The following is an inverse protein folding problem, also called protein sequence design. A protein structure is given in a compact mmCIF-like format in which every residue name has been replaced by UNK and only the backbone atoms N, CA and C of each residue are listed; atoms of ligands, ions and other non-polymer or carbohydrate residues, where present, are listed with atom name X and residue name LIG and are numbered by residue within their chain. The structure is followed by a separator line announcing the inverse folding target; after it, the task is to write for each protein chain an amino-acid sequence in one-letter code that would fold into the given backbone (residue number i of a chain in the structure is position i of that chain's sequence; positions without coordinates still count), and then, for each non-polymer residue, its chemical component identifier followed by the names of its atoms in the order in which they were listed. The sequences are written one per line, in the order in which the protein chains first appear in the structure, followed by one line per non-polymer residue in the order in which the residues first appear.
data_IF_997603514831
#
_entry.id   IF_997603514831
#
_cell.length_a   1.000
_cell.length_b   1.000
_cell.length_c   1.000
_cell.angle_alpha   90.00
_cell.angle_beta   90.00
_cell.angle_gamma   90.00
#
_symmetry.space_group_name_H-M   'P 1'
#
loop_
_entity.id
_entity.type
_entity.pdbx_description
1 polymer ?
#
# COMPACT_ATOMS: atom_id res chain seq x y z
N UNK A 1 15.77 -33.12 -50.51
CA UNK A 1 14.71 -33.23 -49.66
C UNK A 1 14.15 -31.98 -50.02
N UNK A 2 13.45 -31.65 -50.37
CA UNK A 2 12.53 -30.35 -50.59
C UNK A 2 12.71 -29.00 -49.97
N UNK A 3 13.18 -28.14 -49.89
CA UNK A 3 13.36 -26.93 -49.20
C UNK A 3 11.86 -26.51 -47.92
N UNK A 4 10.92 -26.95 -48.46
CA UNK A 4 9.53 -27.09 -47.49
C UNK A 4 9.98 -27.97 -46.19
N UNK A 5 10.43 -29.07 -46.61
CA UNK A 5 10.53 -30.17 -45.42
C UNK A 5 11.52 -29.60 -44.58
N UNK A 6 12.63 -29.00 -44.92
CA UNK A 6 13.32 -28.71 -44.66
C UNK A 6 13.14 -27.51 -43.28
N UNK A 7 12.23 -26.79 -43.64
CA UNK A 7 11.84 -25.59 -43.27
C UNK A 7 10.51 -26.25 -41.72
N UNK A 8 9.73 -27.07 -41.94
CA UNK A 8 8.87 -27.84 -41.02
C UNK A 8 9.15 -28.75 -40.02
N UNK A 9 10.90 -29.26 -40.53
CA UNK A 9 11.40 -30.15 -39.12
C UNK A 9 11.88 -28.87 -38.69
N UNK A 10 11.90 -27.47 -39.61
CA UNK A 10 12.51 -26.42 -37.73
C UNK A 10 11.85 -25.94 -37.10
N UNK A 11 10.73 -25.74 -37.95
CA UNK A 11 9.25 -25.57 -37.09
C UNK A 11 9.28 -26.15 -36.00
N UNK A 12 9.14 -27.71 -36.02
CA UNK A 12 8.59 -28.86 -35.39
C UNK A 12 9.50 -28.61 -34.11
N UNK A 13 10.92 -28.82 -34.69
CA UNK A 13 12.02 -28.66 -33.22
C UNK A 13 11.45 -27.46 -32.66
N UNK A 14 11.59 -26.42 -33.40
CA UNK A 14 11.92 -24.71 -32.42
C UNK A 14 10.46 -25.19 -31.56
N UNK A 15 9.18 -25.60 -32.05
CA UNK A 15 7.99 -25.87 -31.43
C UNK A 15 7.98 -27.06 -30.16
N UNK A 16 8.54 -27.84 -30.69
CA UNK A 16 9.60 -28.57 -29.39
C UNK A 16 10.37 -28.38 -28.30
N UNK A 17 11.41 -27.53 -28.44
CA UNK A 17 12.25 -26.54 -28.05
C UNK A 17 11.48 -25.68 -27.07
N UNK A 18 9.97 -25.15 -27.61
CA UNK A 18 9.36 -24.08 -26.74
C UNK A 18 8.45 -24.65 -25.98
N UNK A 19 8.15 -26.12 -25.86
CA UNK A 19 7.52 -27.03 -25.17
C UNK A 19 8.65 -28.08 -23.94
N UNK A 20 9.57 -27.65 -23.73
CA UNK A 20 10.60 -27.65 -23.54
C UNK A 20 11.03 -26.69 -22.12
N UNK A 21 10.63 -25.62 -22.38
CA UNK A 21 11.15 -24.54 -21.25
C UNK A 21 10.21 -25.12 -19.96
N UNK A 22 10.79 -25.44 -19.59
CA UNK A 22 10.35 -25.07 -17.65
C UNK A 22 9.41 -23.96 -17.56
N UNK A 23 8.08 -24.25 -17.77
CA UNK A 23 6.78 -23.34 -17.12
C UNK A 23 7.95 -23.46 -15.96
N UNK A 24 8.69 -22.04 -15.50
CA UNK A 24 8.56 -21.07 -14.24
C UNK A 24 7.65 -21.76 -13.74
N UNK A 25 6.61 -22.28 -13.18
CA UNK A 25 5.87 -21.36 -11.70
C UNK A 25 6.20 -20.65 -11.34
N UNK A 26 5.83 -19.56 -11.26
CA UNK A 26 6.45 -18.25 -10.54
C UNK A 26 5.31 -19.36 -8.97
N UNK A 27 6.66 -19.12 -8.31
CA UNK A 27 6.57 -19.32 -6.57
C UNK A 27 5.33 -18.35 -6.10
N UNK A 28 4.36 -19.32 -5.72
CA UNK A 28 2.90 -18.53 -5.50
C UNK A 28 3.79 -17.39 -4.34
N UNK A 29 3.53 -16.08 -3.86
CA UNK A 29 4.23 -15.39 -2.76
C UNK A 29 3.20 -15.50 -1.68
N UNK A 30 4.43 -16.19 -0.40
CA UNK A 30 3.58 -16.51 0.83
C UNK A 30 3.18 -15.62 1.50
N UNK A 31 2.06 -16.14 1.93
CA UNK A 31 1.52 -15.13 3.12
C UNK A 31 0.77 -16.01 4.67
N UNK A 32 2.02 -14.72 5.33
CA UNK A 32 1.81 -14.90 7.00
C UNK A 32 0.84 -14.05 7.39
N UNK A 33 -0.33 -14.70 7.91
CA UNK A 33 -0.81 -14.11 8.78
C UNK A 33 -0.23 -14.18 10.19
N UNK A 34 0.41 -13.23 11.10
CA UNK A 34 0.66 -12.88 12.46
C UNK A 34 -0.39 -12.16 13.39
N UNK A 35 -1.24 -13.08 13.92
CA UNK A 35 -2.15 -12.37 14.77
C UNK A 35 -1.58 -11.78 16.68
N UNK A 36 -1.76 -11.20 17.06
CA UNK A 36 -1.18 -10.82 18.51
C UNK A 36 -1.42 -11.64 19.27
N UNK A 37 -2.81 -12.62 18.98
CA UNK A 37 -2.99 -14.02 20.04
C UNK A 37 -1.54 -15.01 19.97
N UNK A 38 -0.35 -15.08 18.88
CA UNK A 38 0.69 -15.83 18.54
C UNK A 38 2.06 -15.44 18.82
N UNK A 39 2.29 -14.76 19.65
CA UNK A 39 3.50 -13.44 18.84
C UNK A 39 4.81 -14.01 19.33
N UNK A 40 4.91 -16.17 19.53
CA UNK A 40 5.76 -17.17 19.44
C UNK A 40 5.85 -17.54 18.39
N UNK A 41 5.53 -17.45 17.33
CA UNK A 41 5.02 -18.01 16.00
C UNK A 41 6.50 -17.30 15.30
N UNK A 42 7.33 -18.42 15.33
CA UNK A 42 8.55 -18.47 14.59
C UNK A 42 8.04 -18.91 13.03
N UNK A 43 8.52 -17.62 12.42
CA UNK A 43 8.37 -17.60 10.73
C UNK A 43 9.78 -17.84 10.17
N UNK A 44 10.12 -19.13 9.45
CA UNK A 44 10.99 -19.17 8.80
C UNK A 44 11.17 -18.87 7.30
N UNK A 45 11.62 -17.70 6.78
CA UNK A 45 11.95 -17.54 5.20
C UNK A 45 13.37 -18.17 4.83
N UNK A 46 13.33 -17.96 3.43
CA UNK A 46 14.34 -18.31 2.72
C UNK A 46 15.25 -17.35 2.96
N UNK A 47 16.80 -17.93 2.71
CA UNK A 47 17.92 -16.89 3.17
C UNK A 47 17.90 -16.20 1.94
N UNK A 48 17.78 -14.64 2.58
CA UNK A 48 17.45 -13.32 1.28
C UNK A 48 16.22 -13.18 0.61
N UNK A 49 14.87 -13.93 1.38
CA UNK A 49 13.49 -13.19 1.05
C UNK A 49 13.43 -12.34 1.34
N UNK A 50 12.94 -11.36 0.22
CA UNK A 50 12.54 -9.84 0.75
C UNK A 50 11.22 -9.99 1.05
N UNK A 51 10.88 -9.28 2.30
CA UNK A 51 9.24 -9.42 2.99
C UNK A 51 8.74 -8.16 2.95
N UNK A 52 7.60 -8.46 2.37
CA UNK A 52 6.76 -7.07 2.93
C UNK A 52 5.88 -7.28 3.94
N UNK A 53 6.15 -6.37 5.25
CA UNK A 53 5.46 -7.05 6.52
C UNK A 53 4.65 -5.87 6.31
N UNK A 54 3.30 -5.43 6.36
CA UNK A 54 2.57 -4.47 6.59
C UNK A 54 2.09 -4.64 7.77
N UNK A 55 1.59 -3.83 9.03
CA UNK A 55 1.23 -4.13 10.18
C UNK A 55 0.56 -2.93 11.01
N UNK A 56 -0.43 -3.09 11.29
CA UNK A 56 -2.00 -2.97 11.63
C UNK A 56 -2.12 -2.61 13.20
N UNK A 57 -1.24 -1.15 14.01
CA UNK A 57 -1.22 -0.77 15.12
C UNK A 57 -2.64 -0.73 15.93
N UNK A 58 -2.85 -1.29 17.01
CA UNK A 58 -4.00 -1.01 17.59
C UNK A 58 -4.41 0.68 17.64
N UNK A 59 -4.91 1.26 17.20
CA UNK A 59 -5.10 2.24 17.38
C UNK A 59 -6.96 2.65 17.02
N UNK A 60 -7.51 1.62 17.53
CA UNK A 60 -8.95 1.84 17.67
C UNK A 60 -9.88 1.74 16.70
N UNK A 61 -10.92 3.03 16.77
CA UNK A 61 -11.17 3.75 16.00
C UNK A 61 -10.59 4.45 14.89
N UNK A 62 -9.37 4.38 14.64
CA UNK A 62 -8.46 5.45 13.85
C UNK A 62 -8.22 4.26 12.84
N UNK A 63 -7.11 5.25 11.88
CA UNK A 63 -6.28 4.30 11.14
C UNK A 63 -4.63 4.78 11.47
N UNK A 64 -3.80 3.83 11.32
CA UNK A 64 -2.54 4.11 11.10
C UNK A 64 -2.23 2.33 10.48
N UNK A 65 -1.52 2.34 8.93
CA UNK A 65 -0.97 1.22 8.59
C UNK A 65 0.76 1.08 8.63
N UNK A 66 1.32 0.67 8.84
CA UNK A 66 2.96 0.58 8.55
C UNK A 66 3.28 -0.59 7.31
N UNK A 67 3.72 0.24 6.84
CA UNK A 67 4.41 -1.36 5.96
C UNK A 67 5.98 -1.19 5.35
N UNK A 68 6.32 -2.12 5.85
CA UNK A 68 8.25 -2.28 5.56
C UNK A 68 8.62 -3.22 4.29
N UNK A 69 9.30 -2.49 3.30
CA UNK A 69 10.36 -3.42 2.36
C UNK A 69 11.08 -3.02 1.96
N UNK A 70 12.44 -3.76 1.60
CA UNK A 70 13.22 -3.40 1.12
C UNK A 70 13.90 -2.26 1.79
N UNK A 71 14.18 -1.97 3.15
CA UNK A 71 15.11 -1.10 3.66
C UNK A 71 13.70 0.08 3.63
N UNK A 72 12.86 0.13 3.02
CA UNK A 72 12.06 1.65 3.13
C UNK A 72 10.93 1.38 3.90
N UNK A 73 10.26 2.35 4.32
CA UNK A 73 9.15 2.40 5.20
C UNK A 73 8.28 3.51 4.88
N UNK A 74 7.21 2.64 4.49
CA UNK A 74 5.51 3.76 4.15
C UNK A 74 4.35 3.90 5.57
N UNK A 75 4.18 4.98 6.10
CA UNK A 75 3.09 5.17 6.73
C UNK A 75 1.76 5.64 6.34
N UNK A 76 0.63 4.74 6.12
CA UNK A 76 -0.94 5.20 5.11
C UNK A 76 -1.38 5.62 6.85
N UNK A 77 -2.26 6.81 7.10
CA UNK A 77 -2.62 7.39 7.63
C UNK A 77 -1.74 7.40 9.33
N UNK A 78 -2.00 8.25 10.41
CA UNK A 78 -1.32 8.71 11.26
C UNK A 78 -2.12 8.36 12.41
N UNK A 79 -3.67 7.99 12.65
CA UNK A 79 -4.10 8.30 13.63
C UNK A 79 -4.51 9.89 13.95
N UNK A 80 -5.08 9.76 15.18
CA UNK A 80 -5.68 11.08 16.08
C UNK A 80 -4.37 11.43 16.58
N UNK A 81 -4.41 12.64 17.30
CA UNK A 81 -3.04 13.40 18.22
C UNK A 81 -3.28 13.06 19.50
N UNK A 82 -4.45 11.71 19.88
CA UNK A 82 -4.38 11.15 21.41
C UNK A 82 -3.31 10.71 21.33
N UNK A 83 -2.63 10.71 22.65
CA UNK A 83 -1.38 10.38 23.53
C UNK A 83 -1.10 8.76 23.55
N UNK A 84 -2.71 8.54 23.82
CA UNK A 84 -2.72 6.63 23.96
C UNK A 84 -2.39 6.18 22.34
N UNK A 85 -3.18 6.73 21.02
CA UNK A 85 -2.86 6.35 19.96
C UNK A 85 -1.72 6.18 19.47
N UNK A 86 -1.12 7.97 19.90
CA UNK A 86 0.38 7.87 19.69
C UNK A 86 1.42 6.64 20.04
N UNK A 87 1.51 6.62 21.14
CA UNK A 87 2.30 5.71 21.90
C UNK A 87 2.37 4.50 21.25
N UNK A 88 0.69 3.81 21.07
CA UNK A 88 1.04 2.51 20.42
C UNK A 88 1.44 2.57 18.55
N UNK A 89 1.83 3.56 18.18
CA UNK A 89 2.28 3.99 16.69
C UNK A 89 3.61 3.95 17.24
N UNK A 90 3.99 4.60 18.59
CA UNK A 90 5.54 4.59 18.78
C UNK A 90 6.31 3.39 19.13
N UNK A 91 5.27 2.71 19.76
CA UNK A 91 5.87 0.95 20.29
C UNK A 91 5.57 0.37 18.72
N UNK A 92 4.74 0.59 18.21
CA UNK A 92 4.68 -0.46 16.78
C UNK A 92 6.34 -0.25 16.16
N UNK A 93 6.47 1.43 15.95
CA UNK A 93 7.65 1.49 15.61
C UNK A 93 9.14 0.94 16.26
N UNK A 94 9.37 1.60 17.25
CA UNK A 94 10.12 0.51 18.29
C UNK A 94 10.32 -0.87 18.29
N UNK A 95 9.12 -1.70 17.82
CA UNK A 95 9.13 -3.21 17.72
C UNK A 95 10.06 -3.85 16.16
N UNK A 96 9.38 -2.83 15.22
CA UNK A 96 9.96 -2.77 14.07
C UNK A 96 11.70 -2.41 13.95
N UNK A 97 11.62 -1.65 14.62
CA UNK A 97 13.11 -0.77 14.20
C UNK A 97 12.96 0.39 13.48
N UNK A 98 11.60 0.71 13.64
CA UNK A 98 11.34 2.04 12.71
C UNK A 98 12.42 3.22 13.04
N UNK A 99 12.92 3.74 12.28
CA UNK A 99 13.47 5.33 12.94
C UNK A 99 13.30 6.48 11.93
N UNK A 100 12.70 6.12 10.88
CA UNK A 100 12.17 7.08 9.91
C UNK A 100 10.65 6.69 8.86
N UNK A 101 10.42 7.53 7.91
CA UNK A 101 9.05 7.01 7.33
C UNK A 101 9.46 7.73 5.57
N UNK A 102 9.72 6.93 4.78
CA UNK A 102 10.56 7.49 3.46
C UNK A 102 9.17 8.33 2.75
N UNK A 103 7.85 6.85 2.74
CA UNK A 103 6.86 7.67 2.08
C UNK A 103 5.52 7.99 3.63
N UNK A 104 4.75 9.01 4.01
CA UNK A 104 3.66 8.94 4.58
C UNK A 104 2.71 9.93 3.43
N UNK A 105 1.41 8.83 3.48
CA UNK A 105 0.49 9.10 2.57
C UNK A 105 -0.77 9.17 4.13
N UNK A 106 -1.74 10.39 2.87
CA UNK A 106 -3.07 10.10 3.87
C UNK A 106 -4.24 9.69 2.72
N UNK A 107 -4.89 9.14 3.23
CA UNK A 107 -6.37 8.77 2.63
C UNK A 107 -7.09 9.98 2.66
N UNK A 108 -7.76 10.25 3.58
CA UNK A 108 -8.25 11.41 3.05
C UNK A 108 -8.52 12.36 4.25
N UNK A 109 -8.59 13.43 4.92
CA UNK A 109 -8.62 14.63 5.73
C UNK A 109 -9.19 14.27 6.66
N UNK A 110 -9.82 13.35 7.33
CA UNK A 110 -10.43 13.67 8.99
C UNK A 110 -9.20 13.24 10.10
N UNK A 111 -9.81 13.82 11.10
CA UNK A 111 -9.03 13.63 12.39
C UNK A 111 -7.92 12.80 13.13
N UNK A 112 -8.87 11.67 12.56
CA UNK A 112 -8.56 9.75 12.89
C UNK A 112 -7.27 9.23 12.17
N UNK A 113 -7.33 10.13 11.51
CA UNK A 113 -6.51 9.98 9.92
C UNK A 113 -4.99 10.51 10.04
N UNK A 114 -5.09 12.10 9.86
CA UNK A 114 -4.16 12.79 9.69
C UNK A 114 -3.66 13.27 10.66
N UNK A 115 -3.97 13.92 11.71
CA UNK A 115 -3.89 14.46 13.15
C UNK A 115 -2.23 13.97 13.21
N UNK A 116 -2.06 13.15 13.63
CA UNK A 116 -1.08 12.10 13.86
C UNK A 116 -0.07 12.40 13.67
N UNK A 117 0.02 12.48 12.18
CA UNK A 117 1.66 12.86 11.18
C UNK A 117 2.67 14.12 11.90
N UNK A 118 2.52 14.69 12.46
CA UNK A 118 2.63 15.56 13.29
C UNK A 118 3.63 14.94 14.14
N UNK A 119 3.32 14.36 15.05
CA UNK A 119 3.56 13.81 16.07
C UNK A 119 4.81 12.43 15.55
N UNK A 120 3.82 11.91 14.89
CA UNK A 120 5.11 10.99 14.22
C UNK A 120 6.42 11.67 13.41
N UNK A 121 6.19 12.42 13.01
CA UNK A 121 7.32 12.77 12.38
C UNK A 121 8.78 13.56 13.65
N UNK A 122 7.72 13.79 14.61
CA UNK A 122 9.17 14.15 15.86
C UNK A 122 9.46 12.96 16.41
N UNK A 123 8.94 11.67 16.17
CA UNK A 123 9.79 10.48 16.20
C UNK A 123 9.94 9.81 15.66
N UNK A 124 10.04 9.75 14.04
CA UNK A 124 10.43 9.23 13.06
C UNK A 124 10.20 9.89 12.07
N UNK A 125 11.04 10.55 11.49
CA UNK A 125 11.32 11.83 10.07
C UNK A 125 10.69 11.27 9.22
N UNK A 126 9.50 12.03 8.69
CA UNK A 126 9.10 12.03 7.35
C UNK A 126 9.61 12.64 6.07
N UNK A 127 9.98 11.65 5.21
CA UNK A 127 11.08 11.94 4.29
C UNK A 127 10.03 12.65 3.25
N UNK A 128 8.59 11.86 3.01
CA UNK A 128 7.55 12.56 2.08
C UNK A 128 6.37 12.39 1.50
N UNK A 129 5.63 13.03 1.63
CA UNK A 129 4.05 13.68 2.00
C UNK A 129 2.90 13.25 1.09
N UNK A 130 2.68 12.28 0.55
CA UNK A 130 1.53 12.01 -0.56
C UNK A 130 0.14 12.24 0.18
N UNK A 131 -0.40 12.93 -0.27
CA UNK A 131 -1.88 13.95 -0.03
C UNK A 131 -3.09 13.54 -1.61
N UNK A 132 -4.30 13.14 -1.00
CA UNK A 132 -4.95 12.68 -2.22
C UNK A 132 -6.00 13.41 -2.06
N UNK A 133 -6.34 14.96 -1.52
CA UNK A 133 -7.01 16.13 -1.26
C UNK A 133 -6.33 17.36 -1.65
N UNK A 134 -6.68 18.27 -2.15
CA UNK A 134 -6.42 19.30 -2.20
C UNK A 134 -5.89 20.30 -0.80
N UNK A 135 -4.53 20.75 -0.94
CA UNK A 135 -4.25 21.16 0.24
C UNK A 135 -4.44 22.11 0.79
N UNK A 136 -5.70 22.93 0.54
CA UNK A 136 -6.55 23.87 1.09
C UNK A 136 -8.15 23.23 1.42
N UNK A 137 -8.00 21.54 1.05
CA UNK A 137 -9.14 21.13 0.90
C UNK A 137 -10.22 21.76 2.99
N UNK A 138 -9.80 21.32 3.99
CA UNK A 138 -10.25 22.12 5.30
C UNK A 138 -9.25 22.41 5.99
N UNK A 139 -9.54 22.16 7.22
CA UNK A 139 -8.97 23.22 8.28
C UNK A 139 -7.26 21.98 8.65
N UNK A 140 -7.87 20.72 8.70
CA UNK A 140 -7.27 19.54 8.83
C UNK A 140 -6.48 19.76 7.94
N UNK A 141 -6.25 19.53 6.78
CA UNK A 141 -5.37 19.47 5.52
C UNK A 141 -4.80 20.47 5.70
N UNK A 142 -5.25 21.32 5.79
CA UNK A 142 -4.24 22.84 5.80
C UNK A 142 -3.19 23.26 6.67
N UNK A 143 -3.63 22.53 8.43
CA UNK A 143 -2.64 22.51 9.30
C UNK A 143 -1.45 21.67 8.98
N UNK A 144 -1.54 19.92 8.49
CA UNK A 144 -0.89 19.00 8.15
C UNK A 144 -0.04 19.54 7.29
N UNK A 145 -0.57 20.37 5.90
CA UNK A 145 0.32 21.50 5.26
C UNK A 145 1.17 22.18 5.53
N UNK A 146 0.51 23.05 6.34
CA UNK A 146 1.67 24.18 7.04
C UNK A 146 2.72 23.04 7.51
N UNK A 147 2.29 21.97 8.57
CA UNK A 147 3.23 21.35 9.45
C UNK A 147 4.45 21.46 8.39
N UNK A 148 3.90 20.28 7.62
CA UNK A 148 4.96 19.11 6.38
C UNK A 148 6.28 20.54 5.87
N UNK A 149 4.90 21.55 5.48
CA UNK A 149 6.32 22.85 5.09
C UNK A 149 6.87 23.37 5.71
N UNK A 150 6.62 23.69 6.82
CA UNK A 150 7.34 24.27 8.10
C UNK A 150 8.55 23.57 8.33
N UNK A 151 8.37 22.51 8.05
CA UNK A 151 9.31 21.14 8.33
C UNK A 151 10.68 20.56 7.20
N UNK A 152 10.13 21.56 5.99
CA UNK A 152 11.22 20.99 4.85
C UNK A 152 10.41 19.75 4.47
N UNK A 153 9.19 18.81 4.59
CA UNK A 153 8.61 17.93 3.98
C UNK A 153 8.16 17.98 2.91
N UNK A 154 8.77 17.32 1.46
CA UNK A 154 7.83 17.24 0.14
C UNK A 154 6.72 16.85 0.01
N UNK A 155 5.77 17.41 -0.42
CA UNK A 155 4.53 17.42 -0.40
C UNK A 155 3.97 16.99 -1.70
N UNK A 156 3.45 15.94 -2.58
CA UNK A 156 2.98 15.50 -3.83
C UNK A 156 1.38 15.06 -3.62
N UNK A 157 0.46 15.72 -4.41
CA UNK A 157 -0.63 15.39 -4.80
C UNK A 157 -1.02 14.52 -5.59
N UNK A 158 -1.54 13.55 -5.32
CA UNK A 158 -1.56 12.28 -6.07
C UNK A 158 -2.64 11.67 -6.16
N UNK A 159 -3.35 11.32 -6.92
CA UNK A 159 -5.19 11.05 -7.33
C UNK A 159 -5.33 9.79 -8.03
N UNK A 160 -6.77 9.16 -8.56
CA UNK A 160 -6.93 7.94 -9.28
C UNK A 160 -6.52 7.69 -10.18
N UNK A 161 -5.67 6.50 -9.86
CA UNK A 161 -4.40 5.84 -11.25
C UNK A 161 -3.25 5.79 -11.30
N UNK A 162 -2.72 6.87 -10.20
CA UNK A 162 -1.54 6.91 -9.96
C UNK A 162 -0.97 5.95 -9.55
N UNK A 163 0.50 5.79 -9.62
CA UNK A 163 1.22 4.96 -8.87
C UNK A 163 2.61 5.32 -8.74
N UNK A 164 3.03 4.40 -7.55
CA UNK A 164 4.33 4.50 -6.83
C UNK A 164 4.60 3.79 -6.61
N UNK A 165 6.34 2.92 -5.67
CA UNK A 165 6.59 1.97 -5.34
C UNK A 165 7.39 2.44 -4.34
N UNK A 166 7.19 1.19 -3.57
CA UNK A 166 7.99 0.97 -2.13
C UNK A 166 9.37 -0.18 -2.04
N UNK A 167 10.43 0.24 -1.03
CA UNK A 167 11.36 -0.59 -1.77
C UNK A 167 12.35 -0.06 -3.08
N UNK A 168 14.19 -0.10 -2.61
CA UNK A 168 14.81 0.65 -3.18
C UNK A 168 14.70 -0.43 -4.56
N UNK A 169 14.51 -1.61 -4.86
CA UNK A 169 14.38 -2.07 -5.94
C UNK A 169 12.82 -2.27 -6.64
N UNK A 170 12.22 -1.33 -6.10
CA UNK A 170 10.67 -0.62 -6.27
C UNK A 170 9.91 -2.50 -6.39
N UNK A 171 9.93 -3.19 -5.99
CA UNK A 171 9.36 -4.76 -5.75
C UNK A 171 7.85 -4.84 -5.81
N UNK A 172 7.44 -3.58 -4.52
CA UNK A 172 5.95 -3.39 -3.61
C UNK A 172 5.45 -2.03 -4.78
N UNK A 173 4.37 -2.53 -6.05
CA UNK A 173 3.58 -1.81 -6.68
C UNK A 173 2.49 -0.97 -5.87
N UNK A 174 2.15 -0.11 -5.44
CA UNK A 174 1.19 0.93 -5.03
C UNK A 174 0.30 1.79 -6.40
N UNK A 175 -1.08 1.40 -6.38
CA UNK A 175 -2.12 2.26 -7.46
C UNK A 175 -2.91 2.79 -6.46
N UNK A 176 -3.62 4.19 -6.66
CA UNK A 176 -4.27 5.00 -5.91
C UNK A 176 -5.41 4.38 -6.76
N UNK A 177 -6.96 4.69 -5.91
CA UNK A 177 -7.69 4.34 -6.25
C UNK A 177 -8.64 5.18 -5.60
N UNK A 178 -9.58 5.93 -6.06
CA UNK A 178 -10.62 7.12 -6.19
C UNK A 178 -11.29 7.73 -7.21
N UNK A 179 -12.82 8.27 -6.23
CA UNK A 179 -13.85 9.09 -6.73
C UNK A 179 -13.90 9.92 -5.94
N UNK A 180 -13.99 11.26 -6.80
CA UNK A 180 -14.17 12.25 -6.12
C UNK A 180 -15.76 13.31 -6.48
N UNK A 181 -17.05 12.77 -5.93
CA UNK A 181 -18.24 13.68 -6.07
C UNK A 181 -18.70 14.25 -4.99
N UNK A 182 -18.71 15.63 -5.51
CA UNK A 182 -19.19 16.55 -4.36
C UNK A 182 -19.96 16.57 -3.22
N UNK A 183 -21.43 15.40 -4.19
CA UNK A 183 -22.11 15.22 -3.07
C UNK A 183 -21.75 13.91 -2.33
N UNK A 184 -20.67 13.50 -2.43
CA UNK A 184 -20.18 12.58 -1.32
C UNK A 184 -19.65 13.11 -0.14
N UNK A 185 -19.98 12.40 1.12
CA UNK A 185 -19.09 12.80 2.48
C UNK A 185 -17.51 12.43 2.13
N UNK A 186 -17.16 12.74 2.74
CA UNK A 186 -15.05 12.68 2.30
C UNK A 186 -15.10 11.48 2.77
N UNK A 187 -15.43 10.19 3.90
CA UNK A 187 -14.99 8.93 3.47
C UNK A 187 -15.43 8.43 2.59
N UNK A 188 -16.54 8.71 1.69
CA UNK A 188 -16.53 8.10 0.71
C UNK A 188 -15.67 8.38 -0.95
N UNK A 189 -14.96 9.50 -0.13
CA UNK A 189 -13.85 10.11 -1.02
C UNK A 189 -12.43 9.55 -1.05
N UNK A 190 -12.67 9.45 0.56
CA UNK A 190 -10.86 8.01 0.73
C UNK A 190 -10.16 7.71 -0.38
N UNK A 191 -8.70 8.08 -0.22
CA UNK A 191 -8.42 7.21 -1.53
C UNK A 191 -7.61 6.05 -1.09
N UNK A 192 -8.57 4.66 -1.35
CA UNK A 192 -8.10 3.52 -1.43
C UNK A 192 -6.39 3.09 -1.86
N UNK A 193 -5.80 2.32 -1.25
CA UNK A 193 -4.67 2.02 -2.06
C UNK A 193 -4.32 0.24 -2.52
N UNK A 194 -4.30 0.28 -3.49
CA UNK A 194 -3.92 -0.98 -3.99
C UNK A 194 -1.92 -1.33 -3.80
N UNK A 195 -2.16 -2.38 -3.13
CA UNK A 195 -0.70 -2.87 -2.50
C UNK A 195 -0.65 -4.45 -3.52
N UNK A 196 0.62 -3.77 -4.19
CA UNK A 196 0.72 -5.54 -4.91
C UNK A 196 2.39 -5.84 -4.82
N UNK A 197 2.42 -6.72 -4.62
CA UNK A 197 3.74 -7.57 -4.00
C UNK A 197 3.80 -9.08 -4.85
N UNK A 198 4.63 -9.38 -5.81
CA UNK A 198 4.70 -9.97 -6.26
C UNK A 198 2.94 -10.79 -7.34
N UNK A 199 2.65 -11.91 -7.16
CA UNK A 199 0.89 -12.03 -7.64
C UNK A 199 -0.04 -12.04 -6.41
N UNK A 200 0.46 -11.47 -5.55
CA UNK A 200 -0.91 -11.32 -4.08
C UNK A 200 -0.79 -9.35 -4.15
N UNK A 201 -2.17 -9.31 -4.04
CA UNK A 201 -2.71 -7.65 -3.91
C UNK A 201 -3.31 -7.94 -2.57
N UNK A 202 -3.27 -6.77 -2.45
CA UNK A 202 -4.23 -6.12 -1.17
C UNK A 202 -4.59 -4.30 -1.14
N UNK A 203 -6.10 -4.40 -1.15
CA UNK A 203 -6.78 -3.36 -0.84
C UNK A 203 -6.51 -2.67 0.29
N UNK A 204 -6.20 -1.50 0.97
CA UNK A 204 -6.24 -0.93 1.75
C UNK A 204 -7.21 0.39 1.72
N UNK A 205 -8.59 0.22 1.95
CA UNK A 205 -9.83 1.04 1.66
C UNK A 205 -10.05 2.32 2.52
N UNK A 206 -9.80 2.44 3.62
CA UNK A 206 -9.43 3.59 4.24
C UNK A 206 -10.96 3.88 4.93
N UNK A 207 -11.90 5.08 4.65
CA UNK A 207 -13.03 4.90 5.29
C UNK A 207 -14.26 5.24 4.47
N UNK A 208 -13.53 4.60 3.33
CA UNK A 208 -14.66 3.96 2.18
C UNK A 208 -15.92 3.65 2.54
N UNK A 209 -17.16 3.85 2.32
CA UNK A 209 -18.33 3.47 3.25
C UNK A 209 -19.70 3.07 1.51
N UNK A 210 -20.67 3.43 2.03
CA UNK A 210 -21.72 2.02 1.00
C UNK A 210 -21.81 3.37 -0.19
N UNK A 211 -21.70 4.65 -0.54
CA UNK A 211 -21.44 5.51 -1.67
C UNK A 211 -20.45 4.67 -2.64
N UNK A 212 -19.18 4.83 -2.29
CA UNK A 212 -17.90 4.60 -2.52
C UNK A 212 -18.23 2.97 -3.13
N UNK A 213 -18.61 2.32 -2.53
CA UNK A 213 -18.85 0.97 -2.54
C UNK A 213 -19.24 -0.02 -3.53
N UNK A 214 -20.97 0.68 -3.90
CA UNK A 214 -21.79 1.00 -4.63
C UNK A 214 -21.38 1.05 -5.86
N UNK A 215 -20.20 2.21 -6.10
CA UNK A 215 -19.87 2.62 -7.40
C UNK A 215 -19.02 1.94 -7.94
N UNK A 216 -18.35 1.59 -7.14
CA UNK A 216 -16.82 0.60 -7.56
C UNK A 216 -17.22 -0.76 -7.89
N UNK A 217 -18.58 -1.66 -7.09
CA UNK A 217 -19.15 -2.36 -7.40
C UNK A 217 -19.81 -2.27 -9.04
N UNK A 218 -20.32 -0.98 -9.06
CA UNK A 218 -20.97 -1.26 -10.45
C UNK A 218 -20.54 -0.30 -11.61
N UNK A 219 -18.89 -0.59 -11.38
CA UNK A 219 -17.71 -0.17 -12.40
C UNK A 219 -16.78 -0.72 -12.47
N UNK A 220 -16.88 -2.14 -12.40
CA UNK A 220 -15.92 -3.02 -12.66
C UNK A 220 -14.38 -2.60 -13.38
N UNK A 221 -14.88 -2.20 -14.66
CA UNK A 221 -14.15 -2.03 -15.56
C UNK A 221 -12.89 -0.90 -14.77
N UNK A 222 -12.92 -0.02 -14.09
CA UNK A 222 -11.33 0.06 -13.55
C UNK A 222 -10.91 -0.91 -12.98
N UNK A 223 -10.93 -2.10 -12.48
CA UNK A 223 -10.53 -2.80 -11.25
C UNK A 223 -10.91 -4.15 -11.73
N UNK A 224 -10.62 -4.75 -13.04
CA UNK A 224 -10.82 -5.97 -13.44
C UNK A 224 -9.45 -6.94 -13.24
N UNK A 225 -8.76 -6.54 -12.53
CA UNK A 225 -7.55 -7.00 -11.92
C UNK A 225 -7.79 -7.56 -10.15
N UNK A 226 -9.00 -7.16 -9.51
CA UNK A 226 -9.10 -7.09 -8.09
C UNK A 226 -9.50 -8.67 -8.34
N UNK A 227 -8.94 -9.83 -8.30
CA UNK A 227 -9.08 -10.78 -7.20
C UNK A 227 -9.17 -10.37 -6.17
N UNK A 228 -9.71 -10.31 -4.95
CA UNK A 228 -10.07 -10.27 -4.01
C UNK A 228 -9.49 -11.67 -3.42
N UNK A 229 -8.81 -11.78 -2.42
CA UNK A 229 -8.75 -12.85 -1.64
C UNK A 229 -9.82 -12.71 -0.75
N UNK A 230 -10.26 -13.91 -1.07
CA UNK A 230 -11.94 -13.93 0.02
C UNK A 230 -11.22 -14.58 1.07
N UNK A 231 -11.28 -13.78 2.22
CA UNK A 231 -10.94 -14.34 3.47
C UNK A 231 -12.14 -14.63 4.03
N UNK A 232 -12.37 -16.19 3.99
CA UNK A 232 -13.01 -16.71 5.17
C UNK A 232 -12.54 -17.01 6.07
#
# INVERSE_FOLDING_TARGET
ASPMKKIQKLLFLLLMMAMLLPTFAMAETPVIVNLVENPDAEYHFEDGAKILEIVFPRVYSSDCILLRYDGMVMMIDASTKNATMRNRIYTACDTLGIDHIDIAYNSHPHDDHIDGFQFVNEYAPISKFLITFPEDFNARMKSAVKFMKANNIPIEQIGNGDTFTLGEDGGVKMTVIQYHKSSWGVNDQSAMLMVQYGDRRMLLAGDNENRSQQYFAANPVSYTHLTLPTIL
#
